data_IF_212816069128
#
_entry.id   IF_212816069128
#
_cell.length_a   1.000
_cell.length_b   1.000
_cell.length_c   1.000
_cell.angle_alpha   90.00
_cell.angle_beta   90.00
_cell.angle_gamma   90.00
#
_symmetry.space_group_name_H-M   'P 1'
#
loop_
_entity.id
_entity.type
_entity.pdbx_description
1 polymer ?
#
# COMPACT_ATOMS: atom_id res chain seq x y z
N UNK A 1 79.34 -12.90 4.81
CA UNK A 1 77.92 -12.56 6.09
C UNK A 1 77.11 -11.89 5.60
N UNK A 2 75.74 -12.17 5.93
CA UNK A 2 74.61 -11.70 5.86
C UNK A 2 74.23 -10.04 5.50
N UNK A 3 73.29 -9.92 4.98
CA UNK A 3 72.06 -10.28 4.46
C UNK A 3 71.18 -10.24 3.32
N UNK A 4 70.66 -11.39 2.67
CA UNK A 4 68.87 -10.96 1.82
C UNK A 4 68.13 -10.56 2.74
N UNK A 5 67.26 -9.64 1.79
CA UNK A 5 65.80 -9.56 2.72
C UNK A 5 64.93 -9.68 1.75
N UNK A 6 64.36 -10.90 1.51
CA UNK A 6 63.60 -11.46 1.00
C UNK A 6 62.15 -11.13 1.65
N UNK A 7 61.42 -10.49 0.67
CA UNK A 7 60.10 -10.40 1.47
C UNK A 7 58.79 -9.20 0.85
N UNK A 8 59.51 -8.76 -0.66
CA UNK A 8 58.17 -7.44 -1.50
C UNK A 8 57.22 -8.74 -2.01
N UNK A 9 56.01 -9.25 -1.47
CA UNK A 9 55.19 -9.80 -2.41
C UNK A 9 53.80 -9.94 -1.07
N UNK A 10 52.86 -9.25 -1.38
CA UNK A 10 52.17 -9.54 -2.35
C UNK A 10 51.00 -8.27 -2.77
N UNK A 11 51.74 -7.05 -2.73
CA UNK A 11 49.85 -5.70 -3.02
C UNK A 11 49.44 -6.04 -4.18
N UNK A 12 49.80 -6.92 -5.25
CA UNK A 12 48.97 -6.86 -6.43
C UNK A 12 47.67 -7.08 -6.62
N UNK A 13 47.55 -8.45 -5.78
CA UNK A 13 46.46 -9.27 -6.02
C UNK A 13 45.32 -9.13 -5.09
N UNK A 14 45.53 -8.04 -3.78
CA UNK A 14 44.88 -7.65 -2.94
C UNK A 14 44.16 -6.27 -3.67
N UNK A 15 44.83 -5.61 -4.39
CA UNK A 15 44.19 -4.12 -4.96
C UNK A 15 43.34 -4.54 -5.74
N UNK A 16 43.22 -6.01 -6.72
CA UNK A 16 42.24 -6.21 -7.90
C UNK A 16 41.03 -6.92 -7.06
N UNK A 17 40.97 -7.20 -5.54
CA UNK A 17 40.03 -7.97 -5.33
C UNK A 17 39.08 -6.73 -4.71
N UNK A 18 39.65 -5.87 -4.04
CA UNK A 18 39.11 -4.26 -3.43
C UNK A 18 38.26 -3.81 -4.92
N UNK A 19 38.97 -3.59 -6.05
CA UNK A 19 38.19 -3.56 -7.30
C UNK A 19 36.94 -4.16 -7.28
N UNK A 20 37.00 -5.53 -7.30
CA UNK A 20 35.69 -6.28 -7.50
C UNK A 20 34.85 -6.35 -6.59
N UNK A 21 35.51 -6.01 -5.26
CA UNK A 21 34.52 -6.00 -3.85
C UNK A 21 33.52 -4.64 -4.40
N UNK A 22 34.44 -3.39 -4.62
CA UNK A 22 33.91 -2.16 -4.78
C UNK A 22 32.88 -2.33 -6.04
N UNK A 23 32.98 -2.92 -7.05
CA UNK A 23 32.16 -3.00 -7.95
C UNK A 23 30.98 -3.63 -7.70
N UNK A 24 31.25 -4.77 -7.02
CA UNK A 24 29.94 -5.45 -6.56
C UNK A 24 29.21 -4.70 -5.58
N UNK A 25 29.73 -4.24 -4.84
CA UNK A 25 29.56 -3.46 -3.61
C UNK A 25 28.10 -2.07 -4.63
N UNK A 26 28.72 -1.63 -5.74
CA UNK A 26 27.95 -0.67 -6.66
C UNK A 26 26.78 -1.20 -7.22
N UNK A 27 27.03 -2.48 -7.57
CA UNK A 27 25.90 -3.04 -8.24
C UNK A 27 24.72 -3.44 -7.57
N UNK A 28 25.06 -4.19 -6.31
CA UNK A 28 24.38 -4.79 -4.68
C UNK A 28 23.62 -3.06 -4.30
N UNK A 29 23.93 -2.19 -4.40
CA UNK A 29 23.24 -0.61 -4.42
C UNK A 29 22.07 0.10 -5.27
N UNK A 30 22.83 -0.38 -6.24
CA UNK A 30 22.30 -0.39 -7.03
C UNK A 30 20.68 -1.11 -7.62
N UNK A 31 20.98 -2.24 -7.29
CA UNK A 31 19.43 -3.36 -6.95
C UNK A 31 18.72 -3.04 -5.58
N UNK A 32 19.50 -2.28 -4.49
CA UNK A 32 18.72 -2.18 -3.27
C UNK A 32 18.18 -0.76 -3.74
N UNK A 33 19.03 0.61 -4.53
CA UNK A 33 17.79 1.40 -4.64
C UNK A 33 16.96 1.47 -5.44
N UNK A 34 16.43 0.59 -6.54
CA UNK A 34 15.78 0.36 -7.07
C UNK A 34 14.57 -0.37 -6.62
N UNK A 35 15.04 -1.20 -5.45
CA UNK A 35 14.01 -2.14 -5.00
C UNK A 35 13.36 -1.04 -4.24
N UNK A 36 13.84 -0.43 -3.17
CA UNK A 36 13.05 0.99 -2.56
C UNK A 36 12.50 1.56 -2.86
N UNK A 37 12.69 1.99 -4.36
CA UNK A 37 12.20 3.50 -5.44
C UNK A 37 10.60 2.32 -5.60
N UNK A 38 10.64 1.02 -5.97
CA UNK A 38 9.68 0.86 -6.38
C UNK A 38 8.70 0.32 -5.08
N UNK A 39 9.43 0.15 -3.70
CA UNK A 39 8.26 -0.23 -2.48
C UNK A 39 7.85 1.27 -2.46
N UNK A 40 8.36 2.52 -2.30
CA UNK A 40 8.00 3.67 -2.08
C UNK A 40 6.62 3.76 -3.11
N UNK A 41 6.49 3.49 -4.42
CA UNK A 41 5.91 3.78 -5.47
C UNK A 41 4.73 2.79 -5.11
N UNK A 42 5.10 1.36 -4.93
CA UNK A 42 3.72 0.66 -4.12
C UNK A 42 3.11 1.00 -3.20
N UNK A 43 3.80 1.71 -1.91
CA UNK A 43 3.07 2.13 -0.69
C UNK A 43 2.26 3.05 -1.70
N UNK A 44 2.79 4.22 -1.92
CA UNK A 44 2.19 5.85 -2.78
C UNK A 44 0.99 4.93 -3.51
N UNK A 45 1.04 3.58 -3.93
CA UNK A 45 -0.28 3.50 -5.27
C UNK A 45 -1.27 2.78 -4.20
N UNK A 46 -0.73 2.13 -2.98
CA UNK A 46 -1.63 1.90 -2.00
C UNK A 46 -2.26 2.80 -1.33
N UNK A 47 -1.30 3.74 -0.71
CA UNK A 47 -1.81 5.11 -0.18
C UNK A 47 -3.12 5.81 -0.81
N UNK A 48 -2.88 5.98 -2.32
CA UNK A 48 -3.68 6.27 -2.98
C UNK A 48 -5.02 6.08 -3.16
N UNK A 49 -5.00 4.29 -3.65
CA UNK A 49 -6.02 3.39 -3.65
C UNK A 49 -6.91 3.25 -2.14
N UNK A 50 -6.34 3.13 -1.29
CA UNK A 50 -6.65 3.40 0.43
C UNK A 50 -7.39 4.60 0.68
N UNK A 51 -6.89 5.36 0.67
CA UNK A 51 -7.65 6.94 0.77
C UNK A 51 -8.69 7.27 -0.32
N UNK A 52 -8.53 6.37 -2.01
CA UNK A 52 -9.91 6.01 -2.12
C UNK A 52 -10.71 4.85 -2.30
N UNK A 53 -11.01 4.14 -1.16
CA UNK A 53 -11.63 3.07 -1.16
C UNK A 53 -12.91 3.67 -0.89
N UNK A 54 -13.35 3.38 -2.10
CA UNK A 54 -14.83 4.37 -2.53
C UNK A 54 -16.05 3.90 -1.18
N UNK A 55 -16.26 2.56 -0.91
CA UNK A 55 -16.27 2.40 0.41
C UNK A 55 -16.41 3.09 1.78
N UNK A 56 -15.26 3.22 1.83
CA UNK A 56 -14.46 3.69 2.90
C UNK A 56 -14.81 5.18 2.78
N UNK A 57 -14.64 6.05 1.90
CA UNK A 57 -15.52 7.37 1.56
C UNK A 57 -16.52 7.28 1.72
N UNK A 58 -17.73 6.62 0.51
CA UNK A 58 -18.89 6.68 0.95
C UNK A 58 -19.92 6.71 2.38
N UNK A 59 -19.05 5.22 3.22
CA UNK A 59 -19.55 5.58 4.38
C UNK A 59 -19.07 6.75 5.45
N UNK A 60 -17.85 7.36 5.11
CA UNK A 60 -17.91 8.27 6.10
C UNK A 60 -18.52 9.98 5.31
N UNK A 61 -19.09 10.24 4.61
CA UNK A 61 -19.59 10.88 3.86
C UNK A 61 -21.53 10.24 4.79
N UNK A 62 -21.77 9.11 4.41
CA UNK A 62 -23.30 8.83 4.90
C UNK A 62 -23.50 8.97 6.64
N UNK A 63 -21.85 8.99 7.67
CA UNK A 63 -21.75 8.64 8.53
C UNK A 63 -22.13 10.22 9.32
N UNK A 64 -21.15 11.05 8.31
CA UNK A 64 -21.26 12.73 8.79
C UNK A 64 -22.66 13.29 8.75
N UNK A 65 -23.06 12.74 7.68
CA UNK A 65 -24.60 12.84 7.01
C UNK A 65 -25.28 12.87 8.29
N UNK A 66 -26.00 11.90 8.32
CA UNK A 66 -26.64 11.28 9.94
C UNK A 66 -26.25 11.71 11.14
N UNK A 67 -24.86 11.81 11.08
CA UNK A 67 -24.27 13.06 12.63
C UNK A 67 -25.08 14.49 12.72
N UNK A 68 -25.09 14.64 11.41
CA UNK A 68 -25.17 16.22 10.97
C UNK A 68 -26.90 16.11 11.54
N UNK A 69 -28.16 15.45 10.99
CA UNK A 69 -29.25 15.55 10.98
C UNK A 69 -29.71 15.00 12.44
N UNK A 70 -29.21 14.15 13.45
CA UNK A 70 -29.42 13.40 14.12
C UNK A 70 -29.93 12.03 14.17
N UNK A 71 -29.57 11.82 13.12
CA UNK A 71 -30.58 10.34 12.61
C UNK A 71 -29.87 8.70 13.59
N UNK A 72 -30.75 8.20 14.45
CA UNK A 72 -30.20 7.28 14.40
C UNK A 72 -29.36 6.08 13.28
N UNK A 73 -29.74 5.99 12.14
CA UNK A 73 -29.38 5.41 10.94
C UNK A 73 -29.45 6.11 9.89
N UNK A 74 -28.65 5.29 8.48
CA UNK A 74 -28.56 5.99 7.17
C UNK A 74 -27.92 5.17 6.46
N UNK A 75 -28.32 5.47 4.90
CA UNK A 75 -27.86 4.26 4.17
C UNK A 75 -27.65 4.95 2.98
N UNK A 76 -26.68 4.87 2.15
CA UNK A 76 -26.12 4.97 0.69
C UNK A 76 -26.22 3.81 -0.47
N UNK A 77 -26.79 4.45 -1.18
CA UNK A 77 -26.92 3.30 -2.69
C UNK A 77 -26.47 3.48 -3.61
N UNK A 78 -25.54 3.13 -4.22
CA UNK A 78 -24.74 3.21 -5.52
C UNK A 78 -25.63 2.82 -6.83
N UNK A 79 -25.83 3.56 -7.62
CA UNK A 79 -26.94 2.79 -8.59
C UNK A 79 -26.10 2.71 -9.70
N UNK A 80 -26.24 1.76 -10.49
CA UNK A 80 -25.63 1.26 -11.99
C UNK A 80 -26.19 1.19 -12.84
N UNK A 81 -25.96 0.94 -14.13
CA UNK A 81 -26.84 0.78 -15.00
C UNK A 81 -28.24 0.00 -15.28
N UNK A 82 -29.28 0.38 -15.81
CA UNK A 82 -30.72 -0.09 -15.41
C UNK A 82 -30.99 -0.28 -14.19
N UNK A 83 -31.03 0.97 -13.65
CA UNK A 83 -31.68 1.08 -11.81
C UNK A 83 -30.82 0.15 -11.12
N UNK A 84 -29.83 -0.48 -11.82
CA UNK A 84 -29.67 -1.88 -10.36
C UNK A 84 -28.60 -1.05 -9.01
N UNK A 85 -28.74 -1.86 -8.42
CA UNK A 85 -28.33 -1.47 -6.94
C UNK A 85 -27.04 -2.16 -6.37
N UNK A 86 -25.49 -1.43 -7.37
CA UNK A 86 -24.30 -2.02 -6.77
C UNK A 86 -24.03 -2.35 -5.76
N UNK A 87 -24.01 -1.43 -4.98
CA UNK A 87 -23.54 -1.15 -3.79
C UNK A 87 -24.80 -0.54 -2.62
N UNK A 88 -24.43 -1.18 -1.78
CA UNK A 88 -25.32 -0.56 -0.92
C UNK A 88 -24.29 -0.18 1.51
N UNK A 89 -24.29 0.86 1.29
CA UNK A 89 -23.95 1.39 2.75
C UNK A 89 -24.75 1.70 3.99
N UNK A 90 -24.72 0.78 4.48
CA UNK A 90 -25.40 1.07 6.05
C UNK A 90 -24.92 1.32 6.95
N UNK A 91 -25.24 2.59 7.71
CA UNK A 91 -24.77 3.12 9.02
C UNK A 91 -25.84 3.24 10.19
N UNK A 92 -24.98 3.22 11.43
CA UNK A 92 -25.89 3.11 12.85
C UNK A 92 -26.79 1.92 12.79
N UNK A 93 -26.40 0.85 12.16
CA UNK A 93 -27.21 -0.37 12.36
C UNK A 93 -25.98 -1.66 12.98
N UNK A 94 -26.51 -2.29 13.63
CA UNK A 94 -25.64 -3.17 13.82
C UNK A 94 -25.51 -4.89 12.95
N UNK A 95 -25.06 -5.55 12.66
CA UNK A 95 -25.03 -7.00 12.22
C UNK A 95 -26.39 -7.27 12.00
N UNK A 96 -26.70 -7.54 13.61
CA UNK A 96 -28.17 -8.81 13.49
C UNK A 96 -29.69 -7.69 13.40
N UNK A 97 -29.20 -6.33 13.44
CA UNK A 97 -30.21 -5.61 12.81
C UNK A 97 -30.12 -5.34 11.22
N UNK A 98 -29.07 -5.37 10.93
CA UNK A 98 -28.70 -5.66 9.55
C UNK A 98 -30.08 -6.95 8.58
N UNK A 99 -29.34 -7.79 9.30
CA UNK A 99 -29.85 -9.05 8.83
C UNK A 99 -31.11 -9.58 9.50
N UNK A 100 -32.07 -8.76 9.61
CA UNK A 100 -33.32 -8.49 9.59
C UNK A 100 -33.80 -8.00 8.70
N UNK A 101 -33.63 -7.08 7.85
CA UNK A 101 -33.34 -6.22 6.82
C UNK A 101 -33.91 -7.71 5.45
N UNK A 102 -34.65 -7.99 5.02
CA UNK A 102 -35.59 -8.85 4.06
C UNK A 102 -34.47 -8.60 3.01
N UNK A 103 -34.96 -7.39 2.37
CA UNK A 103 -34.16 -6.87 0.74
C UNK A 103 -33.53 -5.28 1.24
N UNK A 104 -32.54 -4.99 0.05
CA UNK A 104 -32.38 -3.55 -0.14
C UNK A 104 -33.37 -2.84 -0.37
N UNK A 105 -33.29 -2.07 0.00
CA UNK A 105 -33.96 -0.69 -0.89
C UNK A 105 -33.33 -0.49 -2.22
N UNK A 106 -34.33 -1.42 -3.39
CA UNK A 106 -34.19 -1.25 -4.63
C UNK A 106 -34.51 0.21 -5.00
N UNK A 107 -33.97 1.44 -6.07
CA UNK A 107 -35.21 2.33 -6.43
C UNK A 107 -36.18 2.06 -7.72
N UNK A 108 -36.78 2.73 -7.45
CA UNK A 108 -37.66 2.76 -8.23
C UNK A 108 -37.42 3.14 -9.66
#
# INVERSE_FOLDING_TARGET
MFGVEPGQSPLMPQMRLDELLAELQVRLNAVLSTRDRVHALLEAVVSVGSDLDLPTVLRRIVETATTLVDASYGALGVVGQESTLLQFIPVGLSEEEIARIEHWPHGL
#
